data_IF_604915900339
#
_entry.id   IF_604915900339
#
_cell.length_a   1.000
_cell.length_b   1.000
_cell.length_c   1.000
_cell.angle_alpha   90.00
_cell.angle_beta   90.00
_cell.angle_gamma   90.00
#
_symmetry.space_group_name_H-M   'P 1'
#
loop_
_entity.id
_entity.type
_entity.pdbx_description
1 polymer ?
#
# COMPACT_ATOMS: atom_id res chain seq x y z
N UNK A 1 18.23 9.46 -28.80
CA UNK A 1 18.39 8.62 -28.55
C UNK A 1 18.01 8.10 -27.53
N UNK A 2 17.64 8.72 -26.18
CA UNK A 2 17.49 8.45 -25.22
C UNK A 2 15.76 8.87 -24.82
N UNK A 3 15.36 9.38 -25.87
CA UNK A 3 14.17 9.80 -25.73
C UNK A 3 13.16 8.68 -26.65
N UNK A 4 13.62 7.93 -26.94
CA UNK A 4 12.83 6.74 -28.24
C UNK A 4 12.80 5.99 -26.60
N UNK A 5 11.62 5.66 -26.82
CA UNK A 5 10.73 4.58 -25.65
C UNK A 5 11.10 2.98 -26.25
N UNK A 6 12.06 2.78 -27.00
CA UNK A 6 12.53 1.22 -27.77
C UNK A 6 13.94 1.04 -26.97
N UNK A 7 13.90 0.03 -25.95
CA UNK A 7 14.99 -0.27 -25.20
C UNK A 7 16.36 -1.01 -26.11
N UNK A 8 15.76 -1.49 -27.14
CA UNK A 8 16.71 -2.48 -27.81
C UNK A 8 17.22 -1.26 -28.71
N UNK A 9 16.53 -0.38 -29.88
CA UNK A 9 17.48 0.53 -30.49
C UNK A 9 18.60 1.69 -29.31
N UNK A 10 17.87 1.88 -28.44
CA UNK A 10 18.76 2.75 -27.41
C UNK A 10 20.05 2.06 -27.03
N UNK A 11 20.03 0.28 -27.18
CA UNK A 11 20.89 0.17 -26.90
C UNK A 11 21.75 -0.58 -28.18
N UNK A 12 21.55 -0.85 -28.77
CA UNK A 12 22.25 -1.08 -30.37
C UNK A 12 22.80 0.33 -30.80
N UNK A 13 22.21 1.77 -30.62
CA UNK A 13 23.28 3.00 -30.58
C UNK A 13 24.20 2.98 -29.78
N UNK A 14 24.32 2.98 -28.87
CA UNK A 14 25.05 2.81 -27.64
C UNK A 14 26.38 2.00 -27.86
N UNK A 15 26.00 1.16 -28.09
CA UNK A 15 27.27 -0.32 -28.57
C UNK A 15 28.03 0.47 -30.29
N UNK A 16 26.64 1.27 -31.13
CA UNK A 16 27.34 1.59 -32.26
C UNK A 16 28.71 2.63 -32.08
N UNK A 17 28.64 3.88 -31.31
CA UNK A 17 28.73 4.61 -30.74
C UNK A 17 30.33 4.52 -29.92
N UNK A 18 30.04 3.55 -29.24
CA UNK A 18 31.11 2.62 -28.18
C UNK A 18 32.07 2.38 -29.13
N UNK A 19 31.69 1.79 -30.38
CA UNK A 19 32.57 0.95 -31.35
C UNK A 19 33.70 2.29 -31.97
N UNK A 20 32.42 3.09 -32.63
CA UNK A 20 33.67 4.16 -33.02
C UNK A 20 34.65 5.19 -32.11
N UNK A 21 33.82 5.33 -31.28
CA UNK A 21 34.83 5.44 -30.31
C UNK A 21 36.30 4.98 -30.19
N UNK A 22 36.14 3.41 -30.06
CA UNK A 22 37.22 2.76 -29.76
C UNK A 22 37.87 3.06 -30.81
N UNK A 23 37.93 2.65 -31.87
CA UNK A 23 38.06 2.85 -33.45
C UNK A 23 39.20 3.93 -33.22
N UNK A 24 38.52 5.25 -32.76
CA UNK A 24 38.79 6.58 -32.80
C UNK A 24 39.82 6.69 -31.41
N UNK A 25 40.64 5.59 -30.87
CA UNK A 25 41.21 5.53 -29.94
C UNK A 25 40.36 6.35 -28.62
N UNK A 26 39.35 7.00 -28.64
CA UNK A 26 38.88 7.50 -27.74
C UNK A 26 37.68 7.40 -26.50
N UNK A 27 37.56 5.65 -26.27
CA UNK A 27 36.20 4.99 -25.51
C UNK A 27 36.65 5.81 -24.58
N UNK A 28 37.44 6.67 -23.83
CA UNK A 28 37.13 7.05 -22.25
C UNK A 28 37.04 7.94 -22.20
N UNK A 29 36.76 8.87 -22.97
CA UNK A 29 36.72 10.23 -23.26
C UNK A 29 34.88 9.96 -23.04
N UNK A 30 34.37 9.52 -24.13
CA UNK A 30 33.47 8.81 -24.50
C UNK A 30 32.24 8.12 -23.32
N UNK A 31 33.13 7.37 -22.44
CA UNK A 31 32.60 6.90 -21.45
C UNK A 31 32.31 7.59 -20.39
N UNK A 32 33.23 8.68 -19.75
CA UNK A 32 32.61 9.66 -19.41
C UNK A 32 31.67 10.90 -19.68
N UNK A 33 31.59 11.49 -20.85
CA UNK A 33 30.92 12.24 -21.55
C UNK A 33 29.20 11.39 -21.66
N UNK A 34 29.14 10.22 -22.12
CA UNK A 34 28.08 9.19 -22.19
C UNK A 34 26.95 8.94 -20.86
N UNK A 35 28.20 9.05 -19.61
CA UNK A 35 27.86 8.63 -18.10
C UNK A 35 27.31 9.66 -17.49
N UNK A 36 27.80 11.50 -17.76
CA UNK A 36 27.14 13.00 -17.58
C UNK A 36 25.78 13.41 -18.01
N UNK A 37 26.00 12.42 -19.61
CA UNK A 37 24.39 12.58 -20.25
C UNK A 37 23.57 11.44 -19.78
N UNK A 38 23.64 10.88 -19.49
CA UNK A 38 22.82 9.58 -18.97
C UNK A 38 22.49 10.23 -17.44
N UNK A 39 23.09 10.99 -16.49
CA UNK A 39 23.15 11.77 -15.00
C UNK A 39 22.01 12.73 -15.38
N UNK A 40 22.34 13.47 -16.36
CA UNK A 40 21.75 14.69 -16.84
C UNK A 40 20.21 13.96 -17.31
N UNK A 41 19.71 13.19 -18.07
CA UNK A 41 18.61 12.88 -18.43
C UNK A 41 17.34 12.16 -17.22
N UNK A 42 18.57 10.59 -16.90
CA UNK A 42 17.90 10.41 -15.09
C UNK A 42 17.53 11.31 -14.33
N UNK A 43 18.37 12.71 -14.03
CA UNK A 43 17.25 13.49 -13.20
C UNK A 43 16.50 14.64 -14.28
N UNK A 44 16.68 14.39 -15.30
CA UNK A 44 15.27 15.56 -16.42
C UNK A 44 13.98 14.43 -16.37
N UNK A 45 14.31 13.24 -16.38
CA UNK A 45 13.32 12.43 -16.08
C UNK A 45 12.46 11.92 -14.69
N UNK A 46 13.89 12.24 -13.67
CA UNK A 46 13.09 12.53 -12.66
C UNK A 46 11.93 13.50 -12.14
N UNK A 47 12.34 14.52 -12.79
CA UNK A 47 11.44 15.43 -13.03
C UNK A 47 10.03 15.64 -13.09
N UNK A 48 10.39 15.13 -14.77
CA UNK A 48 9.48 14.54 -15.39
C UNK A 48 8.39 13.33 -14.88
N UNK A 49 8.72 12.69 -14.21
CA UNK A 49 8.46 11.43 -13.13
C UNK A 49 7.37 11.57 -12.14
N UNK A 50 7.60 12.61 -11.51
CA UNK A 50 6.39 13.32 -10.53
C UNK A 50 5.18 13.18 -10.64
N UNK A 51 5.18 13.29 -12.36
CA UNK A 51 3.67 13.30 -12.73
C UNK A 51 3.30 11.81 -13.05
N UNK A 52 4.27 11.06 -13.00
CA UNK A 52 3.58 10.00 -13.83
C UNK A 52 2.42 8.80 -12.73
N UNK A 53 1.87 8.42 -13.31
CA UNK A 53 0.92 7.56 -12.54
C UNK A 53 0.33 6.46 -12.35
N UNK A 54 0.39 5.71 -11.68
CA UNK A 54 -0.22 4.15 -12.11
C UNK A 54 -1.54 4.23 -12.72
N UNK A 55 -1.10 2.93 -14.09
CA UNK A 55 -1.90 3.32 -15.19
C UNK A 55 -2.60 1.60 -15.10
N UNK A 56 -3.27 1.19 -14.15
CA UNK A 56 -4.06 -0.64 -14.13
C UNK A 56 -5.57 0.14 -15.04
N UNK A 57 -6.04 -1.18 -15.34
CA UNK A 57 -7.33 -1.57 -15.46
C UNK A 57 -8.41 -1.15 -14.70
N UNK A 58 -9.24 -0.32 -14.60
CA UNK A 58 -10.38 -0.99 -13.41
C UNK A 58 -9.79 -0.80 -11.88
N UNK A 59 -8.47 0.13 -11.62
CA UNK A 59 -7.76 0.28 -10.44
C UNK A 59 -8.73 0.82 -9.66
N UNK A 60 -8.41 1.00 -8.24
CA UNK A 60 -9.23 1.56 -6.91
C UNK A 60 -9.12 2.78 -7.01
N UNK A 61 -7.98 3.24 -7.26
CA UNK A 61 -7.76 4.35 -6.74
C UNK A 61 -6.35 4.95 -7.97
N UNK A 62 -6.02 6.16 -8.84
CA UNK A 62 -4.97 6.47 -9.26
C UNK A 62 -3.92 7.48 -8.70
N UNK A 63 -2.64 6.91 -8.62
CA UNK A 63 -1.52 7.21 -7.58
C UNK A 63 -0.47 7.83 -8.78
N UNK A 64 0.31 8.50 -8.18
CA UNK A 64 1.69 8.94 -8.45
C UNK A 64 2.46 8.09 -8.04
N UNK A 65 3.85 7.48 -9.01
CA UNK A 65 4.20 6.29 -9.10
C UNK A 65 6.03 6.61 -9.31
N UNK A 66 6.24 8.09 -9.56
CA UNK A 66 7.66 8.40 -9.35
C UNK A 66 7.94 8.01 -11.19
N UNK A 67 9.37 7.20 -11.10
CA UNK A 67 9.59 6.38 -11.98
C UNK A 67 9.69 4.90 -12.56
N UNK A 68 8.42 4.73 -11.26
CA UNK A 68 7.57 3.15 -12.15
C UNK A 68 6.82 3.50 -13.04
N UNK A 69 6.67 2.55 -13.78
CA UNK A 69 6.08 2.06 -14.71
C UNK A 69 5.37 1.20 -13.86
N UNK A 70 4.07 1.58 -14.08
CA UNK A 70 2.50 0.94 -13.18
C UNK A 70 1.86 0.54 -14.28
N UNK A 71 1.49 -0.64 -14.98
CA UNK A 71 0.76 -1.54 -15.93
C UNK A 71 -0.15 -2.69 -15.35
N UNK A 72 -0.82 -3.13 -16.43
CA UNK A 72 -1.49 -4.04 -16.72
C UNK A 72 -0.57 -5.50 -16.79
N UNK A 73 1.10 -5.30 -17.37
CA UNK A 73 2.07 -6.15 -16.94
C UNK A 73 3.00 -6.27 -16.03
N UNK A 74 2.27 -4.99 -15.09
CA UNK A 74 2.95 -5.39 -13.51
C UNK A 74 3.72 -4.06 -13.57
N UNK A 75 4.51 -4.11 -12.68
CA UNK A 75 5.47 -2.85 -12.17
C UNK A 75 7.19 -3.06 -12.98
N UNK A 76 7.28 -1.96 -13.45
CA UNK A 76 8.71 -1.99 -13.77
C UNK A 76 9.35 -0.59 -13.83
N UNK A 77 10.72 -0.55 -13.77
CA UNK A 77 11.43 0.83 -13.86
C UNK A 77 12.47 0.37 -15.01
N UNK A 78 13.24 1.60 -15.72
CA UNK A 78 14.45 1.59 -16.22
C UNK A 78 15.71 1.87 -15.77
N UNK A 79 16.64 1.32 -15.48
CA UNK A 79 17.91 2.33 -15.06
C UNK A 79 19.01 1.64 -16.03
N UNK A 80 20.14 2.34 -15.72
CA UNK A 80 21.41 2.26 -16.39
C UNK A 80 22.25 1.39 -15.60
N UNK A 81 22.81 0.41 -16.54
CA UNK A 81 24.11 -0.30 -15.79
C UNK A 81 25.36 0.47 -15.19
N UNK A 82 26.52 -0.16 -15.20
CA UNK A 82 27.78 0.57 -15.27
C UNK A 82 28.33 0.54 -16.26
N UNK A 83 27.74 -0.26 -17.21
CA UNK A 83 28.21 -0.15 -19.18
C UNK A 83 27.28 1.23 -19.87
N UNK A 84 26.41 1.92 -19.20
CA UNK A 84 25.80 2.78 -19.49
C UNK A 84 24.98 2.20 -20.08
N UNK A 85 24.28 0.74 -20.31
CA UNK A 85 23.33 0.23 -20.93
C UNK A 85 21.95 0.04 -20.23
N UNK A 86 20.68 0.85 -20.84
CA UNK A 86 19.29 0.71 -20.12
C UNK A 86 19.03 -0.93 -20.11
N UNK A 87 18.41 -0.78 -18.78
CA UNK A 87 18.18 -2.54 -18.18
C UNK A 87 16.70 -1.95 -17.56
N UNK A 88 16.20 -3.39 -17.56
CA UNK A 88 14.71 -3.01 -17.22
C UNK A 88 14.38 -4.54 -15.72
N UNK A 89 14.07 -3.65 -14.86
CA UNK A 89 14.01 -4.11 -13.32
C UNK A 89 12.16 -4.25 -13.32
N UNK A 90 11.73 -5.78 -13.04
CA UNK A 90 10.54 -6.17 -12.76
C UNK A 90 10.74 -5.90 -11.22
N UNK A 91 9.86 -5.30 -10.09
CA UNK A 91 9.49 -5.48 -9.27
C UNK A 91 8.32 -6.24 -8.70
N UNK A 92 7.45 -6.23 -9.18
CA UNK A 92 6.11 -7.28 -9.08
C UNK A 92 5.71 -7.61 -10.79
N UNK A 93 5.46 -8.66 -11.18
CA UNK A 93 4.47 -8.74 -12.39
C UNK A 93 3.33 -8.95 -12.31
N UNK A 94 2.52 -8.57 -10.98
CA UNK A 94 0.86 -8.50 -11.20
C UNK A 94 0.93 -6.39 -10.87
N UNK A 95 -0.14 -6.08 -11.08
CA UNK A 95 -0.91 -4.93 -10.40
C UNK A 95 -1.36 -5.09 -9.36
N UNK A 96 -0.28 -4.22 -8.18
CA UNK A 96 -0.60 -3.44 -6.87
C UNK A 96 -0.16 -2.37 -6.50
N UNK A 97 -1.05 -2.14 -5.83
CA UNK A 97 -0.65 -0.46 -4.97
C UNK A 97 -1.42 -0.29 -3.64
N UNK A 98 -0.57 0.74 -3.14
CA UNK A 98 -1.55 1.07 -1.75
C UNK A 98 -2.57 1.69 -1.94
N UNK A 99 -3.36 1.36 -1.19
CA UNK A 99 -5.22 1.81 -1.11
C UNK A 99 -5.57 2.61 0.18
N UNK A 100 -5.06 2.08 0.98
CA UNK A 100 -5.66 3.13 2.44
C UNK A 100 -4.44 2.31 3.27
N UNK A 101 -3.90 3.82 4.54
CA UNK A 101 -3.13 3.68 5.58
C UNK A 101 -4.36 3.40 6.94
N UNK A 102 -4.00 2.44 7.63
CA UNK A 102 -4.85 2.49 8.67
C UNK A 102 -4.20 2.91 10.02
N UNK A 103 -4.78 3.57 10.84
CA UNK A 103 -3.71 3.86 12.08
C UNK A 103 -4.59 3.47 13.67
N UNK A 104 -4.47 2.32 13.99
CA UNK A 104 -5.07 1.58 15.27
C UNK A 104 -4.96 2.90 16.06
N UNK A 105 -6.11 3.22 16.51
CA UNK A 105 -6.26 4.41 17.82
C UNK A 105 -5.64 4.12 19.56
N UNK A 106 -5.46 2.68 19.68
CA UNK A 106 -5.03 2.11 21.00
C UNK A 106 -3.64 1.81 20.76
N UNK A 107 -2.85 1.37 19.70
CA UNK A 107 -1.40 1.59 19.90
C UNK A 107 -0.67 2.64 19.10
N UNK A 108 -1.51 3.24 18.00
CA UNK A 108 -0.71 3.77 17.28
C UNK A 108 -0.01 3.55 16.21
N UNK A 109 -0.07 1.89 16.39
CA UNK A 109 0.62 1.38 15.12
C UNK A 109 -0.14 1.54 13.79
N UNK A 110 0.67 1.57 12.34
CA UNK A 110 -0.12 1.90 11.03
C UNK A 110 -0.04 0.18 10.36
N UNK A 111 -0.60 -0.05 9.78
CA UNK A 111 -0.97 -0.99 8.43
C UNK A 111 -1.50 -0.26 7.33
N UNK A 112 -0.73 -1.30 6.57
CA UNK A 112 -1.18 -0.61 4.68
C UNK A 112 -2.25 -1.73 3.91
N UNK A 113 -3.42 -1.23 3.70
CA UNK A 113 -4.12 -2.13 2.82
C UNK A 113 -3.38 -1.83 1.39
N UNK A 114 -3.30 -2.73 0.80
CA UNK A 114 -2.52 -3.43 -0.87
C UNK A 114 -3.50 -3.82 -2.04
N UNK A 115 -4.19 -3.50 -2.48
CA UNK A 115 -4.78 -3.86 -3.71
C UNK A 115 -3.71 -4.64 -4.50
N UNK A 116 -4.32 -5.51 -5.07
CA UNK A 116 -3.44 -6.42 -6.21
C UNK A 116 -4.63 -7.20 -6.89
N UNK A 117 -4.00 -7.20 -8.21
CA UNK A 117 -5.13 -7.57 -9.38
C UNK A 117 -4.77 -9.10 -9.60
N UNK A 118 -5.57 -10.00 -9.31
CA UNK A 118 -5.92 -11.22 -9.63
C UNK A 118 -6.73 -12.34 -10.06
N UNK A 119 -6.50 -13.02 -10.83
CA UNK A 119 -7.67 -13.86 -11.89
C UNK A 119 -8.60 -12.61 -12.21
N UNK A 120 -8.52 -11.56 -12.79
CA UNK A 120 -9.29 -10.46 -13.11
C UNK A 120 -9.66 -9.59 -12.64
N UNK A 121 -9.66 -9.38 -11.02
CA UNK A 121 -10.16 -9.03 -9.91
C UNK A 121 -9.43 -8.54 -8.74
N UNK A 122 -9.74 -7.24 -8.34
CA UNK A 122 -9.13 -6.61 -7.36
C UNK A 122 -9.42 -7.12 -6.17
N UNK A 123 -8.28 -7.68 -5.49
CA UNK A 123 -8.28 -8.25 -3.98
C UNK A 123 -7.40 -7.64 -3.59
N UNK A 124 -7.90 -7.22 -1.64
CA UNK A 124 -6.87 -6.46 -0.73
C UNK A 124 -6.24 -7.28 0.12
N UNK A 125 -5.36 -7.16 0.59
CA UNK A 125 -4.25 -7.49 1.73
C UNK A 125 -3.54 -6.32 3.11
N UNK A 126 -4.75 -6.69 4.12
CA UNK A 126 -3.75 -5.85 5.17
C UNK A 126 -2.48 -5.94 5.53
N UNK A 127 -1.65 -5.00 5.67
CA UNK A 127 -0.05 -5.89 5.99
C UNK A 127 0.25 -4.39 7.33
N UNK A 128 1.00 -4.48 8.16
CA UNK A 128 1.41 -4.19 8.73
C UNK A 128 2.95 -3.02 8.36
N UNK A 129 2.76 -1.76 8.77
CA UNK A 129 3.94 -1.12 8.05
C UNK A 129 5.24 -1.40 7.59
N UNK A 130 5.60 -1.84 8.78
CA UNK A 130 7.19 -2.80 8.66
C UNK A 130 7.57 -4.06 8.20
N UNK A 131 5.98 -4.52 7.82
CA UNK A 131 6.39 -5.74 6.75
C UNK A 131 6.38 -4.70 5.18
N UNK A 132 5.81 -4.14 4.59
CA UNK A 132 5.99 -2.74 3.18
C UNK A 132 7.52 -2.49 3.40
N UNK A 133 7.69 -1.86 4.71
CA UNK A 133 9.65 -1.60 4.43
C UNK A 133 10.53 -2.38 4.67
N UNK A 134 9.75 -3.52 4.70
CA UNK A 134 11.27 -4.97 4.55
C UNK A 134 11.15 -6.00 3.57
N UNK A 135 11.61 -5.99 2.58
CA UNK A 135 12.30 -6.85 1.52
C UNK A 135 12.00 -8.50 1.97
N UNK A 136 12.54 -9.14 3.06
CA UNK A 136 12.26 -10.13 3.50
C UNK A 136 11.00 -10.60 4.06
N UNK A 137 10.23 -9.30 4.82
CA UNK A 137 9.56 -9.85 5.51
C UNK A 137 7.56 -9.76 4.43
N UNK A 138 8.00 -8.88 2.92
CA UNK A 138 6.87 -8.84 2.55
C UNK A 138 6.69 -9.33 1.88
N UNK A 139 7.80 -10.64 1.39
CA UNK A 139 7.35 -12.05 0.61
C UNK A 139 6.29 -12.97 0.88
N UNK A 140 6.51 -13.26 2.46
CA UNK A 140 5.41 -14.16 2.74
C UNK A 140 3.95 -14.01 2.68
N UNK A 141 3.68 -12.94 3.14
CA UNK A 141 2.08 -12.49 3.30
C UNK A 141 1.68 -12.04 1.54
N UNK A 142 2.62 -11.39 0.86
CA UNK A 142 1.86 -11.44 -0.32
C UNK A 142 1.92 -12.42 -1.27
N UNK A 143 3.34 -13.72 -1.37
CA UNK A 143 2.98 -15.31 -1.65
C UNK A 143 1.67 -15.88 -1.05
N UNK A 144 1.56 -16.10 0.00
CA UNK A 144 0.35 -16.46 0.36
C UNK A 144 -1.14 -16.64 0.07
N UNK A 145 -1.22 -14.85 -0.62
CA UNK A 145 -2.10 -14.29 -1.64
C UNK A 145 -1.86 -14.57 -2.74
N UNK A 146 -1.01 -15.19 -3.16
CA UNK A 146 -0.38 -15.40 -4.73
C UNK A 146 -0.08 -14.63 -5.04
N UNK A 147 0.35 -13.25 -4.80
CA UNK A 147 0.67 -12.54 -5.39
C UNK A 147 2.32 -12.97 -5.78
N UNK A 148 2.90 -12.75 -6.96
CA UNK A 148 4.21 -13.14 -7.64
C UNK A 148 5.51 -12.72 -7.20
N UNK A 149 5.73 -12.47 -5.42
CA UNK A 149 7.16 -11.62 -5.06
C UNK A 149 8.46 -12.61 -4.95
N UNK A 150 9.36 -12.28 -4.92
CA UNK A 150 10.72 -13.33 -4.83
C UNK A 150 11.87 -12.63 -4.03
N UNK A 151 12.60 -13.35 -3.23
CA UNK A 151 13.62 -12.20 -2.75
C UNK A 151 14.42 -11.18 -3.22
N UNK A 152 14.53 -11.36 -4.64
CA UNK A 152 15.27 -10.82 -5.62
C UNK A 152 14.28 -9.48 -6.26
N UNK A 153 12.90 -9.59 -6.61
CA UNK A 153 11.98 -9.15 -6.34
C UNK A 153 11.70 -7.44 -4.95
N UNK A 154 11.56 -8.38 -4.82
CA UNK A 154 10.96 -7.50 -3.20
C UNK A 154 11.44 -6.26 -2.83
N UNK A 155 12.81 -5.92 -2.78
CA UNK A 155 13.62 -5.20 -2.19
C UNK A 155 12.91 -3.46 -3.73
N UNK A 156 12.67 -3.86 -4.66
CA UNK A 156 12.30 -2.89 -5.79
C UNK A 156 10.31 -3.00 -5.43
N UNK A 157 9.95 -3.88 -4.98
CA UNK A 157 9.00 -3.97 -4.72
C UNK A 157 8.43 -2.96 -3.30
N UNK A 158 9.07 -2.80 -2.32
CA UNK A 158 9.21 -1.95 -0.98
C UNK A 158 9.20 -0.82 -1.57
N UNK A 159 10.51 -0.29 -2.51
CA UNK A 159 10.68 0.91 -2.73
C UNK A 159 9.27 1.40 -3.64
N UNK A 160 9.04 0.77 -4.49
CA UNK A 160 7.88 1.09 -5.33
C UNK A 160 6.44 1.76 -4.22
N UNK A 161 6.28 0.76 -3.16
CA UNK A 161 5.43 1.06 -2.52
C UNK A 161 5.56 2.71 -1.70
N UNK A 162 6.73 2.19 -1.16
CA UNK A 162 7.33 3.81 -0.33
C UNK A 162 7.04 4.85 -1.26
N UNK A 163 7.45 5.03 -2.96
CA UNK A 163 7.02 5.61 -3.56
C UNK A 163 5.80 6.49 -3.83
N UNK A 164 5.23 5.58 -3.95
CA UNK A 164 3.87 5.37 -3.99
C UNK A 164 3.04 6.08 -2.64
N UNK A 165 3.29 5.53 -1.55
CA UNK A 165 3.03 6.12 -0.08
C UNK A 165 3.55 8.08 0.00
N UNK A 166 4.52 8.52 -0.53
CA UNK A 166 5.35 9.66 -0.30
C UNK A 166 4.99 10.42 -1.33
N UNK A 167 4.83 9.99 -2.12
CA UNK A 167 3.91 11.10 -3.32
C UNK A 167 2.66 10.94 -3.20
N UNK A 168 1.74 10.77 -2.58
CA UNK A 168 0.65 10.62 -2.23
C UNK A 168 -0.16 10.67 -0.94
N UNK A 169 0.46 12.03 0.11
CA UNK A 169 -0.53 12.15 1.51
C UNK A 169 -1.93 12.72 0.96
N UNK A 170 -1.96 13.29 0.17
CA UNK A 170 -3.31 13.79 0.23
C UNK A 170 -4.61 12.62 0.04
N UNK A 171 -4.15 11.27 -1.08
CA UNK A 171 -5.15 10.57 -0.93
C UNK A 171 -4.61 9.57 -0.21
N UNK A 172 -3.72 9.41 0.48
CA UNK A 172 -3.41 8.18 1.75
C UNK A 172 -3.19 8.98 2.69
N UNK A 173 -4.35 9.38 3.07
CA UNK A 173 -4.72 10.20 4.68
C UNK A 173 -4.28 8.55 5.27
N UNK A 174 -3.80 8.73 6.47
CA UNK A 174 -4.18 7.58 7.73
C UNK A 174 -5.65 7.77 8.16
N UNK A 175 -5.96 6.68 7.69
CA UNK A 175 -7.55 6.62 8.88
C UNK A 175 -7.97 5.95 10.06
N UNK A 176 -8.18 5.94 11.18
CA UNK A 176 -8.68 5.71 12.69
C UNK A 176 -9.07 4.41 12.49
N UNK A 177 -8.54 3.42 13.14
CA UNK A 177 -8.60 1.65 12.48
C UNK A 177 -8.46 1.35 14.27
N UNK A 178 -9.49 -0.10 14.61
CA UNK A 178 -9.59 -0.33 16.35
C UNK A 178 -9.46 -2.08 15.62
N UNK A 179 -9.34 -2.81 16.64
CA UNK A 179 -9.06 -4.29 16.66
C UNK A 179 -9.95 -5.09 17.83
N UNK A 180 -10.96 -4.13 18.57
CA UNK A 180 -11.90 -4.59 19.36
C UNK A 180 -13.03 -3.84 19.54
N UNK A 181 -13.92 -4.56 20.49
CA UNK A 181 -15.00 -3.99 20.77
C UNK A 181 -15.12 -2.70 22.11
N UNK A 182 -15.99 -2.01 22.19
CA UNK A 182 -15.66 -1.21 23.44
C UNK A 182 -15.98 0.00 23.46
N UNK A 183 -15.80 0.90 24.33
CA UNK A 183 -15.73 2.28 24.60
C UNK A 183 -14.32 2.61 24.21
N UNK A 184 -14.20 4.20 23.01
CA UNK A 184 -13.76 4.81 22.91
C UNK A 184 -13.41 6.36 23.05
N UNK A 185 -13.40 6.44 24.44
CA UNK A 185 -13.68 8.23 24.71
C UNK A 185 -15.25 8.34 24.83
N UNK A 186 -16.03 8.69 24.08
CA UNK A 186 -17.30 8.93 24.39
C UNK A 186 -18.26 8.09 22.97
N UNK A 187 -17.56 7.32 22.32
CA UNK A 187 -17.77 6.90 21.07
C UNK A 187 -17.70 4.92 21.39
N UNK A 188 -18.58 4.03 20.93
CA UNK A 188 -18.71 3.21 21.33
C UNK A 188 -18.36 2.16 20.20
N UNK A 189 -17.86 1.41 20.43
CA UNK A 189 -17.63 0.65 19.14
C UNK A 189 -18.10 -0.86 18.76
N UNK A 190 -19.19 -1.17 17.62
CA UNK A 190 -18.94 -0.71 16.13
C UNK A 190 -20.08 0.52 15.79
N UNK A 191 -20.44 1.33 16.60
CA UNK A 191 -21.47 2.44 15.99
C UNK A 191 -20.42 3.63 15.35
N UNK A 192 -19.12 3.65 15.93
CA UNK A 192 -18.64 5.06 15.31
C UNK A 192 -18.26 4.78 13.95
N UNK A 193 -18.93 5.62 13.08
CA UNK A 193 -19.14 5.44 11.53
C UNK A 193 -17.30 5.78 10.91
N UNK A 194 -16.98 6.12 11.25
CA UNK A 194 -15.43 6.53 10.86
C UNK A 194 -14.23 5.56 11.01
N UNK A 195 -14.54 4.86 11.86
CA UNK A 195 -13.12 4.30 12.10
C UNK A 195 -13.64 2.15 11.72
N UNK A 196 -12.28 2.19 11.00
CA UNK A 196 -12.50 0.81 10.48
C UNK A 196 -11.73 -0.20 11.39
N UNK A 197 -12.64 -1.28 11.20
CA UNK A 197 -12.48 -2.82 12.07
C UNK A 197 -11.27 -3.07 11.22
N UNK A 198 -10.14 -3.53 11.92
CA UNK A 198 -8.61 -3.85 11.19
C UNK A 198 -8.23 -5.78 11.87
N UNK A 199 -9.08 -5.83 13.16
CA UNK A 199 -8.71 -6.94 13.67
C UNK A 199 -9.17 -8.66 13.02
N UNK A 200 -8.99 -9.23 13.49
CA UNK A 200 -9.27 -10.55 12.80
C UNK A 200 -10.45 -10.79 12.04
N UNK A 201 -10.43 -10.82 10.73
CA UNK A 201 -11.41 -11.12 9.95
C UNK A 201 -12.78 -12.07 10.05
N UNK A 202 -12.28 -13.26 10.73
CA UNK A 202 -13.55 -14.26 11.40
C UNK A 202 -14.44 -13.47 12.61
N UNK A 203 -13.78 -12.12 12.77
CA UNK A 203 -14.50 -11.65 13.65
C UNK A 203 -14.86 -10.89 13.51
N UNK A 204 -15.36 -9.88 12.55
CA UNK A 204 -15.00 -9.01 11.35
C UNK A 204 -16.98 -9.13 11.00
N UNK A 205 -17.53 -10.27 10.87
CA UNK A 205 -19.50 -10.47 10.50
C UNK A 205 -19.59 -10.61 12.25
N UNK A 206 -19.00 -10.81 13.35
CA UNK A 206 -19.58 -10.48 14.77
C UNK A 206 -19.40 -9.45 15.08
N UNK A 207 -18.40 -8.48 14.87
CA UNK A 207 -18.17 -7.28 14.73
C UNK A 207 -19.98 -6.31 14.46
N UNK A 208 -19.40 -6.53 13.34
CA UNK A 208 -21.19 -6.07 12.37
C UNK A 208 -22.38 -6.26 13.11
N UNK A 209 -22.26 -7.49 13.47
CA UNK A 209 -23.76 -7.78 13.84
C UNK A 209 -24.13 -7.23 15.19
N UNK A 210 -23.05 -6.32 16.09
CA UNK A 210 -23.28 -5.64 16.92
C UNK A 210 -24.22 -4.54 16.70
N UNK A 211 -25.47 -4.22 16.50
CA UNK A 211 -26.46 -3.00 15.88
C UNK A 211 -27.71 -2.61 16.87
N UNK A 212 -27.84 -1.44 16.72
CA UNK A 212 -29.23 -1.35 17.10
C UNK A 212 -30.53 -2.14 16.92
N UNK A 213 -31.40 -2.66 17.69
CA UNK A 213 -32.76 -3.09 16.94
C UNK A 213 -33.71 -3.15 18.29
N UNK A 214 -35.00 -2.96 17.88
CA UNK A 214 -35.64 -2.38 18.22
C UNK A 214 -36.23 -1.02 19.12
N UNK A 215 -36.92 -1.30 19.63
CA UNK A 215 -37.18 1.04 19.96
C UNK A 215 -36.89 0.80 21.27
N UNK A 216 -36.24 2.10 21.55
CA UNK A 216 -35.69 2.41 22.83
C UNK A 216 -36.10 2.13 24.08
N UNK A 217 -37.50 2.71 23.92
CA UNK A 217 -38.77 3.84 24.69
C UNK A 217 -39.25 2.37 25.34
N UNK A 218 -39.45 1.42 24.59
CA UNK A 218 -39.88 0.17 24.54
C UNK A 218 -38.79 -0.92 26.03
N UNK A 219 -37.89 -0.39 25.47
CA UNK A 219 -36.33 -1.70 25.95
C UNK A 219 -36.85 -0.63 27.52
N UNK A 220 -36.64 0.61 27.90
CA UNK A 220 -36.79 1.64 28.72
C UNK A 220 -37.36 0.89 29.68
N UNK A 221 -38.62 1.09 29.21
CA UNK A 221 -39.89 0.15 30.00
C UNK A 221 -40.08 -0.69 30.64
N UNK A 222 -39.37 -1.81 29.92
CA UNK A 222 -39.29 -3.05 30.55
C UNK A 222 -37.84 -2.96 31.35
N UNK A 223 -37.05 -2.58 31.32
CA UNK A 223 -35.65 -2.16 32.12
C UNK A 223 -36.37 -1.82 33.68
N UNK A 224 -37.06 -0.50 33.52
CA UNK A 224 -37.47 0.03 34.65
C UNK A 224 -38.23 -1.00 35.79
N UNK A 225 -39.45 -1.68 34.47
CA UNK A 225 -40.28 -2.88 35.21
C UNK A 225 -38.83 -4.11 36.08
N UNK A 226 -37.99 -4.74 34.83
CA UNK A 226 -37.03 -5.54 35.83
C UNK A 226 -36.17 -5.26 36.80
N UNK A 227 -36.09 -3.92 36.92
CA UNK A 227 -35.35 -3.59 37.92
C UNK A 227 -35.98 -3.34 39.28
N UNK A 228 -37.33 -3.46 39.35
CA UNK A 228 -37.61 -3.82 41.03
C UNK A 228 -37.27 -5.48 41.53
N UNK A 229 -37.02 -6.16 40.64
CA UNK A 229 -36.29 -7.37 41.61
C UNK A 229 -35.06 -7.18 42.05
N UNK A 230 -34.56 -7.34 43.06
CA UNK A 230 -33.66 -7.17 43.53
C UNK A 230 -32.49 -7.70 42.82
N UNK A 231 -32.03 -8.97 42.22
CA UNK A 231 -31.15 -9.87 41.63
C UNK A 231 -30.73 -9.21 40.19
N UNK A 232 -31.90 -8.62 39.64
CA UNK A 232 -31.86 -8.15 38.15
C UNK A 232 -30.80 -6.49 38.04
N UNK A 233 -31.59 -6.00 39.19
CA UNK A 233 -31.26 -4.71 39.70
C UNK A 233 -29.21 -4.76 39.39
N UNK A 234 -29.04 -5.67 40.80
CA UNK A 234 -27.59 -6.11 40.94
C UNK A 234 -26.64 -6.29 39.16
N UNK A 235 -27.51 -7.44 38.74
CA UNK A 235 -26.92 -8.18 37.24
C UNK A 235 -26.69 -6.21 36.38
N UNK A 236 -27.75 -5.80 36.20
CA UNK A 236 -27.63 -4.47 35.48
C UNK A 236 -26.45 -3.55 36.00
N UNK A 237 -26.59 -3.26 37.32
CA UNK A 237 -25.21 -2.42 37.74
C UNK A 237 -23.95 -3.37 37.66
N UNK A 238 -23.92 -4.66 37.70
CA UNK A 238 -23.04 -4.69 37.62
C UNK A 238 -22.21 -4.89 35.69
N UNK A 239 -23.42 -4.93 35.27
CA UNK A 239 -23.10 -4.70 33.78
C UNK A 239 -22.43 -3.64 33.36
N UNK A 240 -23.33 -2.58 33.87
CA UNK A 240 -22.74 -0.77 33.48
C UNK A 240 -21.73 -0.67 34.21
N UNK A 241 -21.63 -1.43 35.45
CA UNK A 241 -19.74 -1.12 35.79
C UNK A 241 -18.65 -1.45 34.84
N UNK A 242 -18.96 -2.10 33.76
CA UNK A 242 -18.22 -2.24 32.76
C UNK A 242 -17.45 -1.40 31.72
N UNK A 243 -18.56 -0.33 32.07
CA UNK A 243 -17.84 1.00 31.23
C UNK A 243 -17.75 2.03 32.01
N UNK A 244 -17.22 1.87 33.29
CA UNK A 244 -16.84 2.53 34.31
C UNK A 244 -15.50 2.02 34.52
N UNK A 245 -15.51 0.76 34.66
CA UNK A 245 -14.10 0.06 34.83
C UNK A 245 -13.16 0.48 33.55
N UNK A 246 -12.31 1.40 33.20
CA UNK A 246 -11.58 1.32 32.43
C UNK A 246 -9.94 1.80 32.53
#
# INVERSE_FOLDING_TARGET
ILETDDLVEQRKFIERLHNMARDAGRAREFDGVLRAFITDFIQEKKQQASDQKTRFFDQPMELFCGQWRAEDTGISMVYYDSKNMPQTICACPHPILPVEILKNVDTNEERICLAYLKYGEWQRITVDRDVCADAKKIVGPLSKNGVEVTSENAKYLVRYLSDCIGLNPAALKPKPSINRLGWMGQQFMPYAQDIRYEGDPNFESSFRAVCEKGDYQIWKEHCHILRENKVVRMAFAASASSVILE
#
